data_IF_098703525525
#
_entry.id   IF_098703525525
#
_cell.length_a   1.000
_cell.length_b   1.000
_cell.length_c   1.000
_cell.angle_alpha   90.00
_cell.angle_beta   90.00
_cell.angle_gamma   90.00
#
_symmetry.space_group_name_H-M   'P 1'
#
loop_
_entity.id
_entity.type
_entity.pdbx_description
1 polymer ?
#
# COMPACT_ATOMS: atom_id res chain seq x y z
N UNK A 1 3.69 -3.90 -10.77
CA UNK A 1 4.27 -3.75 -9.26
C UNK A 1 5.55 -4.48 -8.76
N UNK A 2 6.47 -3.90 -8.31
CA UNK A 2 7.61 -4.21 -7.71
C UNK A 2 7.43 -4.96 -6.45
N UNK A 3 8.26 -6.09 -6.42
CA UNK A 3 7.83 -6.91 -4.80
C UNK A 3 7.73 -6.03 -3.83
N UNK A 4 8.39 -4.73 -3.68
CA UNK A 4 7.95 -3.69 -2.18
C UNK A 4 6.90 -2.96 -2.19
N UNK A 5 6.47 -3.06 -3.65
CA UNK A 5 4.86 -1.95 -3.74
C UNK A 5 3.94 -3.36 -2.89
N UNK A 6 4.11 -4.63 -3.65
CA UNK A 6 3.38 -5.28 -3.56
C UNK A 6 3.09 -5.83 -2.10
N UNK A 7 4.33 -5.89 -0.75
CA UNK A 7 4.31 -5.67 0.09
C UNK A 7 3.45 -4.64 0.77
N UNK A 8 4.16 -3.22 0.81
CA UNK A 8 2.90 -2.06 1.15
C UNK A 8 0.95 -2.59 1.23
N UNK A 9 0.68 -3.00 -0.72
CA UNK A 9 -0.15 -2.87 -0.79
C UNK A 9 -0.87 -4.16 0.49
N UNK A 10 -0.14 -5.47 0.22
CA UNK A 10 -0.76 -6.79 1.10
C UNK A 10 -1.05 -5.97 2.35
N UNK A 11 -0.21 -4.96 3.08
CA UNK A 11 -0.10 -4.23 4.78
C UNK A 11 -1.43 -3.58 4.70
N UNK A 12 -1.64 -2.36 3.60
CA UNK A 12 -2.54 -1.84 3.22
C UNK A 12 -3.91 -2.69 3.63
N UNK A 13 -3.58 -3.37 2.52
CA UNK A 13 -4.87 -4.32 2.97
C UNK A 13 -5.33 -4.95 4.00
N UNK A 14 -4.43 -5.20 4.70
CA UNK A 14 -4.45 -5.80 6.36
C UNK A 14 -4.85 -4.77 7.02
N UNK A 15 -4.92 -3.15 7.01
CA UNK A 15 -5.24 -2.24 7.66
C UNK A 15 -3.80 -1.31 8.37
N UNK A 16 -2.87 -1.91 8.00
CA UNK A 16 -1.34 -1.14 8.84
C UNK A 16 -1.34 0.40 7.85
N UNK A 17 -1.56 1.40 9.19
CA UNK A 17 -0.99 2.58 8.39
C UNK A 17 0.04 2.98 8.04
N UNK A 18 0.70 4.03 7.19
CA UNK A 18 1.74 4.31 6.94
C UNK A 18 2.98 4.40 7.52
N UNK A 19 2.49 4.85 9.50
CA UNK A 19 3.29 4.40 10.39
C UNK A 19 3.63 3.68 10.66
N UNK A 20 2.44 2.60 10.83
CA UNK A 20 3.33 0.99 11.41
C UNK A 20 3.80 0.72 9.96
N UNK A 21 4.02 0.98 9.01
CA UNK A 21 4.36 -0.27 7.65
C UNK A 21 5.83 0.66 7.64
N UNK A 22 6.24 1.88 8.40
CA UNK A 22 7.28 2.81 8.21
C UNK A 22 8.20 2.13 9.55
N UNK A 23 7.58 1.01 10.48
CA UNK A 23 8.23 0.50 11.35
C UNK A 23 8.89 -0.73 11.15
N UNK A 24 8.80 -0.90 9.71
CA UNK A 24 9.94 -2.43 8.91
C UNK A 24 11.10 -1.53 8.85
N UNK A 25 11.89 -2.40 9.07
CA UNK A 25 13.53 -2.58 9.26
C UNK A 25 13.63 -2.05 7.53
N UNK A 26 14.49 -0.41 7.21
CA UNK A 26 14.65 0.05 6.32
C UNK A 26 14.08 1.01 5.30
N UNK A 27 12.52 1.06 6.11
CA UNK A 27 11.23 1.84 5.42
C UNK A 27 11.46 3.17 6.44
N UNK A 28 11.17 4.18 5.97
CA UNK A 28 11.08 5.98 6.60
C UNK A 28 9.42 6.13 5.73
N UNK A 29 8.72 7.04 7.22
CA UNK A 29 7.59 7.58 6.56
C UNK A 29 7.45 8.07 5.58
N UNK A 30 8.24 8.54 4.71
CA UNK A 30 8.42 9.36 3.50
C UNK A 30 8.70 8.09 2.11
N UNK A 31 9.42 7.24 2.41
CA UNK A 31 9.66 6.13 1.65
C UNK A 31 8.19 5.37 1.30
N UNK A 32 7.20 5.41 2.32
CA UNK A 32 6.55 4.29 2.23
C UNK A 32 5.18 5.50 1.59
N UNK A 33 4.88 6.90 2.24
CA UNK A 33 4.23 7.70 1.18
C UNK A 33 4.32 7.83 -0.10
N UNK A 34 5.81 7.44 -0.44
CA UNK A 34 5.55 7.63 -2.19
C UNK A 34 5.41 6.43 -2.39
N UNK A 35 5.69 5.16 -2.19
CA UNK A 35 5.67 3.61 -2.72
C UNK A 35 4.01 3.75 -2.29
N UNK A 36 3.04 4.39 -1.86
CA UNK A 36 1.87 4.31 -1.47
C UNK A 36 0.98 5.26 -2.43
N UNK A 37 1.70 6.15 -2.42
CA UNK A 37 1.21 7.25 -4.40
C UNK A 37 1.47 5.91 -5.35
N UNK A 38 2.42 5.37 -5.69
CA UNK A 38 2.63 4.60 -6.80
C UNK A 38 2.35 3.56 -6.82
N UNK A 39 1.69 2.80 -6.32
CA UNK A 39 0.65 2.09 -5.77
C UNK A 39 -1.16 2.20 -5.97
N UNK A 40 -1.43 3.96 -5.66
CA UNK A 40 -2.65 4.35 -5.96
C UNK A 40 -3.03 4.59 -7.34
N UNK A 41 -1.45 5.01 -7.85
CA UNK A 41 -1.40 5.51 -9.46
C UNK A 41 -1.30 4.27 -10.07
N UNK A 42 -0.78 2.90 -9.72
CA UNK A 42 -0.67 2.07 -10.82
C UNK A 42 -2.05 1.07 -10.68
N UNK A 43 -2.58 1.36 -9.34
CA UNK A 43 -4.44 0.46 -8.95
C UNK A 43 -5.80 1.22 -9.93
N UNK A 44 -5.16 2.30 -10.20
CA UNK A 44 -6.03 3.16 -10.61
C UNK A 44 -6.86 3.72 -9.53
N UNK A 45 -6.67 3.69 -7.99
CA UNK A 45 -7.18 4.30 -7.09
C UNK A 45 -6.97 5.43 -6.70
N UNK A 46 -7.59 6.09 -6.11
CA UNK A 46 -7.48 7.69 -5.48
C UNK A 46 -7.49 7.32 -4.15
N UNK A 47 -7.52 6.40 -3.31
CA UNK A 47 -7.44 6.76 -2.38
C UNK A 47 -7.11 5.16 -1.22
N UNK A 48 -7.17 5.09 -0.05
CA UNK A 48 -6.79 3.47 1.08
C UNK A 48 -7.77 3.03 0.59
N UNK A 49 -9.14 3.30 0.78
CA UNK A 49 -10.37 3.11 0.86
C UNK A 49 -10.64 2.09 -0.36
N UNK A 50 -10.25 2.64 -1.63
CA UNK A 50 -10.47 2.37 -3.19
C UNK A 50 -9.28 1.27 -3.30
N UNK A 51 -8.28 1.55 -2.52
CA UNK A 51 -7.61 0.58 -2.74
C UNK A 51 -7.52 -0.77 -2.00
N UNK A 52 -8.14 -0.62 -0.14
CA UNK A 52 -8.20 -2.00 0.15
C UNK A 52 -9.95 -2.48 -0.85
N UNK A 53 -10.62 -1.74 -0.98
CA UNK A 53 -11.76 -2.83 -1.61
C UNK A 53 -11.33 -3.11 -3.18
N UNK A 54 -10.59 -2.71 -3.99
CA UNK A 54 -9.72 -3.08 -5.35
C UNK A 54 -9.31 -4.58 -4.60
N UNK A 55 -8.42 -4.65 -3.61
CA UNK A 55 -8.07 -5.57 -3.23
C UNK A 55 -8.72 -7.13 -2.79
N UNK A 56 -9.80 -6.82 -1.96
CA UNK A 56 -10.43 -7.60 -1.47
C UNK A 56 -11.28 -7.80 -2.81
N UNK A 57 -12.31 -7.20 -3.72
CA UNK A 57 -12.61 -8.23 -5.20
C UNK A 57 -11.73 -8.74 -5.82
N UNK A 58 -10.24 -8.61 -5.87
CA UNK A 58 -9.23 -9.53 -7.27
C UNK A 58 -9.11 -10.76 -6.50
N UNK A 59 -9.29 -11.09 -4.99
CA UNK A 59 -9.04 -12.49 -4.25
C UNK A 59 -10.37 -13.23 -4.46
N UNK A 60 -11.28 -12.66 -4.77
CA UNK A 60 -12.57 -13.46 -4.79
C UNK A 60 -12.61 -13.91 -6.54
#
# INVERSE_FOLDING_TARGET
MTPGQRRVLALIADGHTNGEIADLPGLTVGTVKNVVSEVYARLGVRDRVEAVLKVRRDRT
#
